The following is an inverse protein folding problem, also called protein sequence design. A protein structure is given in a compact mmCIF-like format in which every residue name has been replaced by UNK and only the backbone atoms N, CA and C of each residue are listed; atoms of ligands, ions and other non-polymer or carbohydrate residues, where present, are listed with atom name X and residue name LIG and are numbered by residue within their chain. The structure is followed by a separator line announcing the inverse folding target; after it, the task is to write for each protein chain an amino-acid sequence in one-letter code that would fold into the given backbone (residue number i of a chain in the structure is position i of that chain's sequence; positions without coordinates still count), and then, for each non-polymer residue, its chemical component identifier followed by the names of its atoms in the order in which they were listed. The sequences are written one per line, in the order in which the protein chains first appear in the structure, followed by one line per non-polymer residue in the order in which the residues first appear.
data_IF_592201926474
#
_entry.id   IF_592201926474
#
_cell.length_a   1.000
_cell.length_b   1.000
_cell.length_c   1.000
_cell.angle_alpha   90.00
_cell.angle_beta   90.00
_cell.angle_gamma   90.00
#
_symmetry.space_group_name_H-M   'P 1'
#
loop_
_entity.id
_entity.type
_entity.pdbx_description
1 polymer ?
#
# COMPACT_ATOMS: atom_id res chain seq x y z
N UNK A 1 -4.14 -11.21 -34.55
CA UNK A 1 -4.14 -10.27 -33.99
C UNK A 1 -3.33 -10.63 -32.49
N UNK A 2 -2.06 -10.41 -32.31
CA UNK A 2 -1.15 -10.06 -31.04
C UNK A 2 -1.89 -9.46 -30.19
N UNK A 3 -2.13 -10.16 -29.02
CA UNK A 3 -2.61 -9.48 -27.29
C UNK A 3 -1.48 -9.56 -27.38
N UNK A 4 -0.80 -8.30 -26.77
CA UNK A 4 0.39 -8.14 -26.28
C UNK A 4 -0.17 -7.89 -24.42
N UNK A 5 0.30 -9.04 -23.55
CA UNK A 5 -0.10 -8.88 -22.32
C UNK A 5 0.63 -8.30 -21.58
N UNK A 6 0.21 -7.23 -21.64
CA UNK A 6 1.57 -6.09 -20.48
C UNK A 6 1.43 -6.59 -19.33
N UNK A 7 2.06 -7.39 -18.93
CA UNK A 7 2.39 -7.38 -16.98
C UNK A 7 2.54 -5.86 -16.48
N UNK A 8 1.97 -5.31 -16.16
CA UNK A 8 2.08 -4.01 -15.06
C UNK A 8 3.06 -4.43 -13.83
N UNK A 9 4.52 -3.77 -14.29
CA UNK A 9 5.02 -3.99 -13.08
C UNK A 9 4.62 -3.13 -12.31
N UNK A 10 4.63 -3.18 -10.68
CA UNK A 10 4.27 -1.81 -10.09
C UNK A 10 5.34 -0.71 -9.93
N UNK A 11 4.96 0.27 -10.20
CA UNK A 11 6.17 1.41 -10.25
C UNK A 11 6.86 1.53 -9.33
N UNK A 12 8.31 1.78 -9.11
CA UNK A 12 8.87 2.16 -8.49
C UNK A 12 8.83 3.57 -7.41
N UNK A 13 8.38 4.17 -6.69
CA UNK A 13 8.54 5.44 -5.97
C UNK A 13 9.90 5.27 -5.22
N UNK A 14 10.87 6.15 -5.97
CA UNK A 14 11.49 6.46 -4.42
C UNK A 14 11.21 7.67 -3.37
N UNK A 15 11.49 7.29 -2.05
CA UNK A 15 11.25 8.31 -1.26
C UNK A 15 12.54 8.67 -0.63
N UNK A 16 12.67 10.21 -0.34
CA UNK A 16 13.97 10.81 0.21
C UNK A 16 13.31 11.68 1.35
N UNK A 17 13.85 12.53 2.31
CA UNK A 17 13.46 13.56 3.24
C UNK A 17 12.84 15.16 2.47
N UNK A 18 12.19 15.43 3.22
CA UNK A 18 11.36 16.13 2.44
C UNK A 18 10.26 16.47 0.86
N UNK A 19 10.76 15.00 0.66
CA UNK A 19 10.06 14.89 -0.83
C UNK A 19 8.35 15.54 -1.38
N UNK A 20 7.89 16.47 -2.49
CA UNK A 20 7.32 16.96 -2.70
C UNK A 20 6.91 16.21 -4.16
N UNK A 21 5.55 16.81 -4.59
CA UNK A 21 4.34 16.71 -3.59
C UNK A 21 3.79 16.06 -2.44
N UNK A 22 3.96 16.18 -1.21
CA UNK A 22 3.29 15.44 0.03
C UNK A 22 1.90 15.98 0.32
N UNK A 23 0.59 15.10 0.81
CA UNK A 23 0.98 13.88 0.12
C UNK A 23 1.14 13.34 -1.41
N UNK A 24 2.07 12.46 -1.52
CA UNK A 24 2.08 11.92 -2.48
C UNK A 24 0.58 10.80 -2.95
N UNK A 25 -0.13 10.99 -3.87
CA UNK A 25 -1.28 10.09 -4.13
C UNK A 25 -1.54 9.20 -5.03
N UNK A 26 -1.46 7.89 -4.83
CA UNK A 26 -1.32 6.47 -6.14
C UNK A 26 -2.78 6.39 -5.88
N UNK A 27 -3.30 5.37 -6.73
CA UNK A 27 -4.15 4.78 -7.21
C UNK A 27 -4.24 3.86 -7.63
N UNK A 28 -5.24 2.78 -7.56
CA UNK A 28 -5.63 1.22 -7.61
C UNK A 28 -6.59 0.23 -7.47
N UNK A 29 -6.70 -0.97 -7.14
CA UNK A 29 -7.86 -1.39 -6.90
C UNK A 29 -7.25 -2.57 -5.81
N UNK A 30 -7.96 -2.79 -4.76
CA UNK A 30 -8.07 -3.47 -3.23
C UNK A 30 -7.94 -5.02 -4.13
N UNK A 31 -8.12 -5.85 -3.06
CA UNK A 31 -8.18 -7.10 -2.82
C UNK A 31 -7.07 -8.03 -3.86
N UNK A 32 -7.43 -9.09 -4.70
CA UNK A 32 -6.79 -10.12 -5.80
C UNK A 32 -7.13 -11.45 -5.31
N UNK A 33 -6.09 -12.42 -6.05
CA UNK A 33 -6.30 -14.01 -5.61
C UNK A 33 -5.03 -14.82 -4.55
N UNK A 34 -4.37 -14.08 -3.90
CA UNK A 34 -3.68 -14.32 -3.25
C UNK A 34 -4.28 -14.48 -1.93
N UNK A 35 -4.18 -15.48 -0.90
CA UNK A 35 -4.60 -15.08 0.47
C UNK A 35 -2.90 -15.28 1.34
N UNK A 36 -3.21 -13.75 1.44
CA UNK A 36 -1.82 -13.97 2.69
C UNK A 36 -1.47 -14.27 3.95
N UNK A 37 -2.88 -15.10 4.37
CA UNK A 37 -3.01 -15.98 5.51
C UNK A 37 -3.54 -14.97 6.75
N UNK A 38 -2.48 -13.47 6.84
CA UNK A 38 -3.46 -12.71 8.04
C UNK A 38 -3.45 -11.48 8.07
N UNK A 39 -3.25 -10.81 6.41
CA UNK A 39 -4.10 -9.75 5.87
C UNK A 39 -4.93 -9.60 4.26
N UNK A 40 -5.81 -10.60 4.38
CA UNK A 40 -6.69 -10.95 3.51
C UNK A 40 -6.10 -11.21 2.04
N UNK A 41 -6.98 -11.15 0.86
CA UNK A 41 -6.56 -11.54 -0.19
C UNK A 41 -5.77 -9.80 -0.83
N UNK A 42 -4.83 -10.01 -1.37
CA UNK A 42 -3.91 -9.64 -2.12
C UNK A 42 -3.66 -9.81 -3.33
N UNK A 43 -3.36 -8.57 -4.63
CA UNK A 43 -2.64 -9.09 -5.44
C UNK A 43 -1.65 -10.01 -5.66
N UNK A 44 -0.98 -10.54 -6.81
CA UNK A 44 0.13 -11.49 -6.87
C UNK A 44 1.58 -10.95 -6.87
N UNK A 45 1.45 -9.27 -7.61
CA UNK A 45 2.78 -8.55 -7.64
C UNK A 45 1.88 -7.59 -6.47
N UNK A 46 3.62 -7.28 -6.06
CA UNK A 46 2.86 -5.40 -4.90
C UNK A 46 2.31 -4.47 -5.87
N UNK A 47 1.48 -3.94 -5.40
CA UNK A 47 0.40 -2.46 -5.67
C UNK A 47 1.41 -1.49 -5.98
N UNK A 48 2.53 -1.78 -5.21
CA UNK A 48 3.65 -0.32 -5.52
C UNK A 48 4.63 -0.98 -4.89
N UNK A 49 5.89 -0.69 -4.99
CA UNK A 49 7.17 -0.96 -4.77
C UNK A 49 7.52 0.96 -3.72
N UNK A 50 7.95 0.87 -2.94
CA UNK A 50 9.04 1.80 -2.13
C UNK A 50 10.35 1.99 -2.08
N UNK A 51 11.16 2.61 -2.69
CA UNK A 51 12.65 2.67 -2.73
C UNK A 51 12.89 3.77 -1.80
N UNK A 52 13.43 3.33 -0.45
CA UNK A 52 13.23 4.41 0.83
C UNK A 52 14.94 4.77 0.69
N UNK A 53 15.48 5.52 0.11
CA UNK A 53 16.75 6.09 0.24
C UNK A 53 17.64 6.44 1.79
N UNK A 54 16.78 7.11 2.52
CA UNK A 54 17.57 7.41 3.94
C UNK A 54 16.29 7.15 4.94
N UNK A 55 17.03 7.48 6.39
CA UNK A 55 16.00 7.16 7.27
C UNK A 55 14.64 8.24 7.08
N UNK A 56 13.74 7.46 7.31
CA UNK A 56 12.63 8.85 7.53
C UNK A 56 12.15 8.58 8.75
N UNK A 57 12.12 10.28 9.32
CA UNK A 57 11.72 10.36 11.10
C UNK A 57 10.38 9.71 11.24
N UNK A 58 9.43 10.22 10.00
CA UNK A 58 7.93 10.02 10.38
C UNK A 58 7.27 9.97 8.91
N UNK A 59 6.80 9.01 8.41
CA UNK A 59 5.88 8.47 6.97
C UNK A 59 4.54 7.72 7.73
N UNK A 60 3.71 8.21 7.26
CA UNK A 60 2.38 7.54 6.95
C UNK A 60 1.65 7.36 5.78
N UNK A 61 1.53 6.06 5.62
CA UNK A 61 0.56 5.60 4.23
C UNK A 61 -0.61 5.34 5.02
N UNK A 62 -2.20 5.74 4.29
CA UNK A 62 -3.52 6.26 4.28
C UNK A 62 -3.64 5.77 3.65
N UNK A 63 -5.18 4.51 3.34
CA UNK A 63 -6.19 4.58 2.12
C UNK A 63 -7.08 5.11 2.62
N UNK A 64 -7.56 5.20 1.34
CA UNK A 64 -8.95 5.50 0.85
C UNK A 64 -9.81 4.95 -0.22
N UNK A 65 -11.08 4.35 0.42
CA UNK A 65 -11.72 2.89 -0.63
C UNK A 65 -13.29 3.44 -0.68
N UNK A 66 -13.41 4.61 -1.08
CA UNK A 66 -14.76 4.83 -1.74
C UNK A 66 -15.55 4.29 -1.75
N UNK A 67 -15.20 2.60 -2.37
CA UNK A 67 -16.38 1.45 -2.57
C UNK A 67 -16.48 0.97 -1.16
N UNK A 68 -16.15 1.15 -0.17
CA UNK A 68 -16.39 0.16 0.77
C UNK A 68 -15.35 -0.76 0.81
N UNK A 69 -15.71 -2.18 1.21
CA UNK A 69 -15.36 -3.60 1.65
C UNK A 69 -14.28 -3.53 2.84
N UNK A 70 -13.38 -4.41 2.93
CA UNK A 70 -13.17 -4.48 4.24
C UNK A 70 -11.42 -4.94 3.57
N UNK A 71 -10.63 -4.01 3.08
CA UNK A 71 -9.31 -3.09 2.86
C UNK A 71 -8.73 -3.32 3.70
N UNK A 72 -7.31 -4.17 3.03
CA UNK A 72 -5.65 -4.05 3.99
C UNK A 72 -4.86 -3.54 3.52
N UNK A 73 -3.95 -3.21 4.36
CA UNK A 73 -2.26 -2.25 3.86
C UNK A 73 -1.36 -3.60 4.73
N UNK A 74 -1.04 -4.25 3.54
CA UNK A 74 0.15 -5.36 3.36
C UNK A 74 1.77 -4.41 3.68
N UNK A 75 2.14 -4.01 4.39
CA UNK A 75 3.80 -4.25 3.85
C UNK A 75 5.03 -5.14 4.28
N UNK A 76 6.06 -5.24 3.54
CA UNK A 76 6.79 -6.30 3.30
C UNK A 76 8.16 -5.63 3.27
N UNK A 77 9.27 -5.35 4.09
CA UNK A 77 10.35 -4.47 3.98
C UNK A 77 11.19 -5.00 4.89
N UNK A 78 12.82 -4.36 4.69
CA UNK A 78 13.75 -4.54 5.77
C UNK A 78 13.21 -5.15 7.41
N UNK A 79 12.32 -4.21 7.72
CA UNK A 79 12.41 -4.43 9.21
C UNK A 79 11.20 -5.39 9.57
N UNK A 80 10.36 -5.75 8.73
CA UNK A 80 9.30 -7.07 8.08
C UNK A 80 8.42 -6.86 7.75
N UNK A 81 7.46 -7.46 8.12
CA UNK A 81 6.01 -7.82 7.64
C UNK A 81 4.72 -7.15 8.65
N UNK A 82 4.02 -6.20 8.20
CA UNK A 82 2.76 -5.39 9.09
C UNK A 82 1.43 -5.25 8.05
N UNK A 83 1.02 -5.58 8.57
CA UNK A 83 -0.39 -5.78 8.04
C UNK A 83 -1.45 -4.71 9.17
N UNK A 84 -1.76 -3.85 8.16
CA UNK A 84 -3.16 -2.71 8.95
C UNK A 84 -4.47 -3.31 7.95
N UNK A 85 -5.49 -3.67 9.00
CA UNK A 85 -6.64 -3.66 8.98
C UNK A 85 -7.46 -2.46 8.82
N UNK A 86 -8.92 -2.23 8.20
CA UNK A 86 -9.76 -1.32 8.60
C UNK A 86 -10.26 -1.46 10.11
N UNK A 87 -10.32 -0.56 10.48
CA UNK A 87 -11.50 -0.66 12.10
C UNK A 87 -12.76 -0.43 11.69
N UNK A 88 -13.80 -1.97 11.66
CA UNK A 88 -15.08 -1.94 11.35
C UNK A 88 -16.16 -1.37 12.16
N UNK A 89 -15.18 -0.96 13.61
CA UNK A 89 -15.69 -0.03 14.56
C UNK A 89 -16.12 1.34 14.38
N UNK A 90 -14.75 2.27 14.10
CA UNK A 90 -14.67 3.22 14.24
C UNK A 90 -14.38 4.31 12.60
N UNK A 91 -15.13 2.51 11.62
CA UNK A 91 -14.69 3.00 10.02
C UNK A 91 -13.32 3.33 9.47
N UNK A 92 -12.24 3.56 10.50
CA UNK A 92 -11.32 4.13 9.84
C UNK A 92 -10.46 3.26 9.27
N UNK A 93 -10.03 3.79 8.07
CA UNK A 93 -9.13 3.21 6.83
C UNK A 93 -8.12 2.93 7.72
N UNK A 94 -7.18 1.26 6.33
CA UNK A 94 -6.11 0.91 7.33
C UNK A 94 -4.76 2.27 6.74
N UNK A 95 -4.08 2.50 7.85
CA UNK A 95 -2.77 2.96 8.21
C UNK A 95 -1.53 2.37 8.35
N UNK A 96 -1.19 2.68 8.43
CA UNK A 96 0.94 2.34 8.88
C UNK A 96 1.63 3.38 9.03
N UNK A 97 2.28 4.42 9.97
CA UNK A 97 2.82 5.33 10.25
C UNK A 97 3.82 4.85 11.59
N UNK A 98 5.29 5.46 10.95
CA UNK A 98 6.16 5.46 12.00
C UNK A 98 7.43 5.64 11.11
N UNK A 99 8.37 5.57 11.64
CA UNK A 99 9.96 5.32 11.29
C UNK A 99 10.08 4.40 10.57
N UNK A 100 10.75 5.09 9.21
CA UNK A 100 10.58 3.76 7.83
C UNK A 100 12.42 4.14 7.74
N UNK A 101 12.67 2.72 7.69
CA UNK A 101 14.77 2.84 7.05
C UNK A 101 14.89 2.65 5.57
N UNK A 102 15.89 2.90 5.47
CA UNK A 102 16.40 2.33 3.74
C UNK A 102 16.27 1.80 3.78
N UNK A 103 16.11 0.92 2.40
CA UNK A 103 15.49 -0.11 1.92
C UNK A 103 14.29 -0.08 0.70
N UNK A 104 14.04 -1.72 0.13
CA UNK A 104 12.66 -1.41 -0.61
C UNK A 104 11.57 -2.40 0.09
N UNK A 105 10.25 -1.42 0.29
CA UNK A 105 9.31 -2.19 0.27
C UNK A 105 8.51 -2.26 -0.75
N UNK A 106 7.67 -3.15 -0.19
CA UNK A 106 6.83 -3.91 -1.04
C UNK A 106 5.14 -3.95 -0.57
N UNK A 107 4.37 -3.31 -1.53
CA UNK A 107 3.30 -2.90 -0.67
C UNK A 107 2.24 -3.36 -1.50
N UNK A 108 1.14 -3.63 -0.76
CA UNK A 108 -0.22 -4.70 -1.06
C UNK A 108 -1.05 -4.02 -0.72
N UNK A 109 -2.25 -3.23 -1.56
CA UNK A 109 -3.66 -3.49 -1.00
C UNK A 109 -4.46 -4.41 -1.18
N UNK A 110 -4.82 -5.01 -0.28
CA UNK A 110 -5.81 -6.27 -0.31
C UNK A 110 -7.10 -6.09 -0.06
N UNK A 111 -8.11 -6.84 0.33
CA UNK A 111 -9.34 -6.62 0.88
C UNK A 111 -9.32 -8.13 1.66
N UNK A 112 -9.91 -8.04 2.73
CA UNK A 112 -10.06 -9.32 3.66
C UNK A 112 -11.32 -10.70 3.16
N UNK A 113 -12.52 -9.62 2.07
CA UNK A 113 -12.91 -10.62 1.36
C UNK A 113 -13.48 -10.46 0.04
N UNK A 114 -11.91 -9.80 -0.66
CA UNK A 114 -11.32 -9.68 -2.10
C UNK A 114 -12.07 -8.90 -2.56
N UNK A 115 -12.77 -8.16 -2.00
CA UNK A 115 -13.72 -7.37 -2.82
C UNK A 115 -12.47 -6.33 -3.63
N UNK A 116 -13.21 -5.83 -4.72
CA UNK A 116 -12.21 -5.30 -5.92
C UNK A 116 -12.52 -3.78 -6.45
N UNK A 117 -12.21 -2.97 -5.08
CA UNK A 117 -13.00 -0.97 -5.09
C UNK A 117 -11.75 -0.55 -5.62
N UNK A 118 -12.24 0.66 -5.93
CA UNK A 118 -11.19 1.87 -6.29
C UNK A 118 -10.32 2.26 -4.90
N UNK A 119 -9.03 2.22 -4.92
CA UNK A 119 -8.66 3.34 -3.74
C UNK A 119 -7.46 4.39 -4.30
N UNK A 120 -7.28 5.48 -3.01
CA UNK A 120 -6.00 5.90 -3.46
C UNK A 120 -5.32 5.71 -1.79
N UNK A 121 -3.99 5.58 -2.33
CA UNK A 121 -2.90 5.82 -1.34
C UNK A 121 -2.49 6.70 -1.16
N UNK A 122 -2.31 7.58 0.10
CA UNK A 122 -1.75 8.74 0.63
C UNK A 122 -0.55 8.54 1.02
N UNK A 123 0.75 8.54 0.91
CA UNK A 123 2.06 8.71 1.71
C UNK A 123 2.48 10.11 1.54
N UNK A 124 2.48 10.57 2.92
CA UNK A 124 3.03 11.59 3.63
C UNK A 124 4.00 11.40 4.93
N UNK A 125 4.87 12.21 4.86
CA UNK A 125 6.27 12.74 5.71
C UNK A 125 5.76 13.84 7.00
N UNK A 126 4.10 14.40 6.87
CA UNK A 126 3.97 15.14 7.67
C UNK A 126 3.16 14.45 8.72
N UNK A 127 2.47 14.60 10.64
CA UNK A 127 1.84 14.37 11.24
C UNK A 127 0.24 15.04 11.08
#
# INVERSE_FOLDING_TARGET
MLLCTSTASAETLRIEAGMQPDPVSLRGQTGGSVDSQDCGLVPTAPSQVLQIAERINYMRLSLDVPGGGNPTLLVEGPDGRFCAIADRISGSAPELSGVWLPGEYKIYVGDIDGANNPYRLSISQQR
#
